data_IF_897787201541
#
_entry.id   IF_897787201541
#
_cell.length_a   1.000
_cell.length_b   1.000
_cell.length_c   1.000
_cell.angle_alpha   90.00
_cell.angle_beta   90.00
_cell.angle_gamma   90.00
#
_symmetry.space_group_name_H-M   'P 1'
#
loop_
_entity.id
_entity.type
_entity.pdbx_description
1 polymer ?
#
# COMPACT_ATOMS: atom_id res chain seq x y z
N UNK A 1 -84.58 43.26 -39.58
CA UNK A 1 -83.17 43.26 -39.78
C UNK A 1 -82.71 44.43 -39.97
N UNK A 2 -81.78 44.28 -39.41
CA UNK A 2 -81.10 46.03 -38.82
C UNK A 2 -80.44 46.84 -40.18
N UNK A 3 -80.34 47.77 -40.22
CA UNK A 3 -79.91 48.24 -41.61
C UNK A 3 -78.28 48.24 -41.82
N UNK A 4 -77.80 48.65 -42.45
CA UNK A 4 -76.34 48.50 -43.26
C UNK A 4 -75.84 49.72 -42.42
N UNK A 5 -76.27 50.61 -41.98
CA UNK A 5 -76.02 52.38 -41.39
C UNK A 5 -76.08 51.78 -39.81
N UNK A 6 -76.33 51.07 -39.58
CA UNK A 6 -77.18 50.25 -38.31
C UNK A 6 -75.50 50.17 -38.11
N UNK A 7 -75.11 48.41 -38.59
CA UNK A 7 -74.12 48.04 -38.64
C UNK A 7 -72.86 49.05 -38.04
N UNK A 8 -72.67 49.66 -39.10
CA UNK A 8 -71.59 51.03 -39.06
C UNK A 8 -71.37 52.07 -38.04
N UNK A 9 -72.78 52.31 -37.43
CA UNK A 9 -72.53 52.85 -36.01
C UNK A 9 -71.99 51.73 -35.02
N UNK A 10 -72.28 50.56 -34.86
CA UNK A 10 -71.97 49.72 -34.16
C UNK A 10 -70.21 49.78 -33.57
N UNK A 11 -69.45 49.46 -34.97
CA UNK A 11 -68.38 49.26 -35.51
C UNK A 11 -67.81 50.52 -34.89
N UNK A 12 -67.98 52.07 -35.92
CA UNK A 12 -67.50 53.11 -35.18
C UNK A 12 -67.66 53.86 -33.79
N UNK A 13 -68.90 53.01 -33.10
CA UNK A 13 -68.80 52.80 -31.57
C UNK A 13 -67.42 51.88 -31.02
N UNK A 14 -67.69 50.94 -30.98
CA UNK A 14 -66.26 50.21 -30.61
C UNK A 14 -65.00 50.68 -30.83
N UNK A 15 -64.95 51.89 -32.10
CA UNK A 15 -63.49 52.11 -32.65
C UNK A 15 -63.20 53.35 -32.02
N UNK A 16 -64.34 53.83 -31.43
CA UNK A 16 -64.51 55.21 -30.69
C UNK A 16 -64.69 56.74 -31.22
N UNK A 17 -65.16 56.45 -32.48
CA UNK A 17 -65.10 57.27 -33.36
C UNK A 17 -66.60 58.41 -33.37
N UNK A 18 -67.39 57.64 -32.95
CA UNK A 18 -68.68 58.42 -32.87
C UNK A 18 -68.45 59.68 -31.74
N UNK A 19 -69.27 60.80 -32.07
CA UNK A 19 -69.54 61.95 -31.64
C UNK A 19 -70.75 61.74 -30.32
N UNK A 20 -70.53 62.58 -29.53
CA UNK A 20 -71.46 62.09 -28.21
C UNK A 20 -72.55 62.53 -28.46
N UNK A 21 -73.53 63.06 -29.76
CA UNK A 21 -74.83 62.76 -29.62
C UNK A 21 -75.63 61.26 -30.05
N UNK A 22 -74.19 61.14 -31.58
CA UNK A 22 -74.39 59.90 -31.88
C UNK A 22 -74.20 58.49 -30.75
N UNK A 23 -73.11 58.49 -30.20
CA UNK A 23 -73.54 57.68 -29.04
C UNK A 23 -74.82 57.60 -27.90
N UNK A 24 -75.11 58.31 -27.96
CA UNK A 24 -76.52 58.56 -26.69
C UNK A 24 -77.61 58.03 -27.66
N UNK A 25 -77.74 58.04 -29.26
CA UNK A 25 -78.76 57.93 -30.13
C UNK A 25 -78.11 55.83 -30.19
N UNK A 26 -76.98 55.84 -30.70
CA UNK A 26 -76.49 54.20 -30.72
C UNK A 26 -77.14 53.86 -29.37
N UNK A 27 -76.48 54.28 -28.24
CA UNK A 27 -76.82 53.53 -26.89
C UNK A 27 -78.51 53.47 -26.94
N UNK A 28 -79.55 54.21 -26.99
CA UNK A 28 -80.88 54.27 -26.78
C UNK A 28 -81.01 53.39 -28.23
N UNK A 29 -80.44 52.87 -29.09
CA UNK A 29 -81.01 51.98 -30.20
C UNK A 29 -80.66 50.32 -29.39
N UNK A 30 -78.98 50.34 -29.15
CA UNK A 30 -79.06 48.97 -28.20
C UNK A 30 -79.66 48.57 -27.37
N UNK A 31 -80.31 49.45 -26.41
CA UNK A 31 -81.24 49.36 -25.46
C UNK A 31 -82.42 49.02 -25.09
N UNK A 32 -82.85 50.21 -26.82
CA UNK A 32 -84.48 49.41 -26.85
C UNK A 32 -84.50 48.37 -27.86
N UNK A 33 -83.63 47.84 -28.88
CA UNK A 33 -83.82 46.71 -29.98
C UNK A 33 -83.15 46.08 -29.48
N UNK A 34 -84.08 44.26 -28.78
CA UNK A 34 -83.04 43.34 -29.41
C UNK A 34 -82.45 42.70 -30.24
N UNK A 35 -82.57 42.93 -31.06
CA UNK A 35 -82.15 42.59 -32.51
C UNK A 35 -80.72 43.55 -32.54
N UNK A 36 -80.42 44.89 -32.40
CA UNK A 36 -79.37 45.57 -31.90
C UNK A 36 -78.71 45.19 -31.13
N UNK A 37 -79.03 44.71 -30.18
CA UNK A 37 -78.72 44.74 -28.71
C UNK A 37 -76.98 42.77 -28.81
N UNK A 38 -78.04 42.15 -29.74
CA UNK A 38 -77.46 40.90 -30.13
C UNK A 38 -76.34 40.77 -31.08
N UNK A 39 -76.48 42.31 -32.35
CA UNK A 39 -75.42 42.09 -33.28
C UNK A 39 -74.29 43.17 -32.32
N UNK A 40 -74.69 43.52 -31.61
CA UNK A 40 -73.32 44.19 -30.45
C UNK A 40 -72.70 42.99 -29.52
N UNK A 41 -73.63 42.25 -29.19
CA UNK A 41 -72.69 41.38 -28.23
C UNK A 41 -72.33 40.71 -29.29
N UNK A 42 -72.56 40.70 -30.48
CA UNK A 42 -71.18 39.05 -31.17
C UNK A 42 -70.60 39.95 -31.23
N UNK A 43 -70.26 41.33 -31.49
CA UNK A 43 -69.00 42.39 -32.36
C UNK A 43 -68.21 42.18 -31.30
N UNK A 44 -68.96 42.63 -30.03
CA UNK A 44 -67.82 42.51 -28.86
C UNK A 44 -66.99 40.82 -28.51
N UNK A 45 -67.67 39.93 -28.50
CA UNK A 45 -67.06 38.13 -28.76
C UNK A 45 -66.16 38.32 -30.01
N UNK A 46 -66.67 38.71 -30.94
CA UNK A 46 -65.45 38.31 -32.15
C UNK A 46 -64.22 39.17 -31.64
N UNK A 47 -64.21 40.46 -31.47
CA UNK A 47 -62.77 41.42 -31.13
C UNK A 47 -62.08 40.88 -29.79
N UNK A 48 -63.03 40.14 -29.03
CA UNK A 48 -62.52 39.56 -27.78
C UNK A 48 -61.71 38.09 -28.01
N UNK A 49 -61.96 37.48 -29.14
CA UNK A 49 -61.45 36.69 -29.86
C UNK A 49 -60.30 36.72 -30.56
N UNK A 50 -60.37 38.13 -31.17
CA UNK A 50 -59.12 38.27 -32.56
C UNK A 50 -57.97 38.64 -31.44
N UNK A 51 -58.20 39.27 -30.49
CA UNK A 51 -57.10 39.63 -29.34
C UNK A 51 -56.40 38.81 -28.75
N UNK A 52 -57.22 37.84 -28.43
CA UNK A 52 -57.14 36.45 -27.61
C UNK A 52 -56.14 36.22 -28.07
N UNK A 53 -56.33 35.34 -29.66
CA UNK A 53 -55.82 34.77 -30.51
C UNK A 53 -54.28 35.20 -31.03
N UNK A 54 -54.41 37.21 -31.17
CA UNK A 54 -52.94 37.96 -31.47
C UNK A 54 -52.45 37.49 -30.11
N UNK A 55 -52.22 37.84 -28.56
CA UNK A 55 -51.82 37.41 -27.45
C UNK A 55 -51.15 36.09 -27.68
N UNK A 56 -52.09 34.77 -28.06
CA UNK A 56 -51.60 33.75 -28.37
C UNK A 56 -50.25 33.08 -28.88
N UNK A 57 -50.76 33.71 -30.72
CA UNK A 57 -49.57 33.95 -31.41
C UNK A 57 -48.36 34.67 -30.98
N UNK A 58 -47.78 35.55 -30.17
CA UNK A 58 -46.93 36.51 -29.71
C UNK A 58 -46.40 35.61 -28.65
N UNK A 59 -47.26 34.92 -27.61
CA UNK A 59 -46.59 33.70 -26.82
C UNK A 59 -45.87 32.47 -26.91
N UNK A 60 -46.62 32.58 -28.03
CA UNK A 60 -46.32 31.12 -29.05
C UNK A 60 -44.65 31.27 -29.36
N UNK A 61 -44.33 32.74 -30.09
CA UNK A 61 -43.64 32.79 -30.96
C UNK A 61 -42.44 32.90 -29.82
N UNK A 62 -42.82 33.88 -28.85
CA UNK A 62 -41.69 33.98 -27.73
C UNK A 62 -41.16 32.48 -26.76
N UNK A 63 -41.74 31.78 -26.63
CA UNK A 63 -41.83 30.43 -26.37
C UNK A 63 -40.99 29.40 -27.42
N UNK A 64 -40.82 29.63 -28.21
CA UNK A 64 -40.25 29.07 -29.66
C UNK A 64 -38.84 29.63 -29.54
N UNK A 65 -38.42 30.60 -29.39
CA UNK A 65 -37.07 31.40 -29.70
C UNK A 65 -36.54 31.00 -28.16
N UNK A 66 -37.17 31.03 -27.13
CA UNK A 66 -36.45 30.57 -25.63
C UNK A 66 -36.23 29.07 -25.74
N UNK A 67 -37.35 27.87 -26.36
CA UNK A 67 -37.25 26.44 -26.81
C UNK A 67 -35.86 26.69 -27.38
N UNK A 68 -35.53 27.02 -28.56
CA UNK A 68 -34.57 27.09 -29.14
C UNK A 68 -33.01 27.59 -28.74
N UNK A 69 -33.40 28.74 -28.08
CA UNK A 69 -31.93 28.77 -27.32
C UNK A 69 -31.47 28.30 -26.10
N UNK A 70 -32.58 27.37 -25.08
CA UNK A 70 -32.01 26.60 -24.60
C UNK A 70 -31.57 25.09 -24.99
N UNK A 71 -32.18 24.48 -26.47
CA UNK A 71 -31.62 23.55 -27.11
C UNK A 71 -30.44 23.51 -27.34
N UNK A 72 -29.64 24.77 -27.32
CA UNK A 72 -28.15 25.16 -27.61
C UNK A 72 -27.35 24.91 -26.87
N UNK A 73 -27.46 24.64 -25.09
CA UNK A 73 -26.52 24.33 -23.95
C UNK A 73 -26.08 23.31 -24.21
N UNK A 74 -25.13 22.83 -24.94
CA UNK A 74 -23.66 21.71 -25.14
C UNK A 74 -23.86 21.09 -23.98
N UNK A 75 -23.70 19.83 -24.22
CA UNK A 75 -23.89 18.61 -23.51
C UNK A 75 -22.89 18.72 -22.16
N UNK A 76 -23.68 17.74 -21.32
CA UNK A 76 -22.63 18.00 -20.11
C UNK A 76 -21.67 17.66 -19.92
N UNK A 77 -21.08 18.32 -19.29
CA UNK A 77 -18.93 18.19 -18.96
C UNK A 77 -19.10 16.56 -18.81
N UNK A 78 -18.29 15.86 -19.01
CA UNK A 78 -17.96 14.77 -18.52
C UNK A 78 -16.98 14.66 -17.27
N UNK A 79 -17.48 14.56 -16.11
CA UNK A 79 -16.64 14.26 -15.18
C UNK A 79 -15.61 13.63 -15.07
N UNK A 80 -14.35 13.12 -15.69
CA UNK A 80 -13.86 12.79 -15.19
C UNK A 80 -12.69 12.25 -14.22
N UNK A 81 -13.55 11.31 -13.03
CA UNK A 81 -12.75 11.64 -11.82
C UNK A 81 -11.22 11.34 -11.30
N UNK A 82 -10.34 11.77 -11.08
CA UNK A 82 -9.29 11.28 -11.54
C UNK A 82 -8.57 10.74 -9.67
N UNK A 83 -9.89 10.02 -9.30
CA UNK A 83 -9.47 9.65 -8.18
C UNK A 83 -8.81 8.28 -7.98
N UNK A 84 -8.58 7.68 -8.78
CA UNK A 84 -7.96 6.19 -8.60
C UNK A 84 -6.27 6.37 -8.74
N UNK A 85 -5.73 7.55 -9.47
CA UNK A 85 -4.48 8.22 -9.01
C UNK A 85 -3.62 7.90 -7.85
N UNK A 86 -4.99 8.84 -6.57
CA UNK A 86 -4.47 9.38 -5.58
C UNK A 86 -4.45 8.11 -4.68
N UNK A 87 -5.28 7.31 -5.15
CA UNK A 87 -5.58 5.80 -4.19
C UNK A 87 -3.87 5.02 -3.98
N UNK A 88 -3.27 5.12 -5.07
CA UNK A 88 -2.34 4.10 -5.79
C UNK A 88 -1.47 4.67 -4.83
N UNK A 89 -1.07 6.48 -5.34
CA UNK A 89 0.37 6.71 -4.89
C UNK A 89 -0.17 6.98 -3.19
N UNK A 90 -0.99 6.83 -2.17
CA UNK A 90 -1.66 6.39 -1.01
C UNK A 90 -0.59 4.97 -0.65
N UNK A 91 -1.32 3.90 -1.15
CA UNK A 91 -0.48 2.53 -1.25
C UNK A 91 0.56 2.55 -1.55
N UNK A 92 1.14 3.19 -2.69
CA UNK A 92 2.90 3.41 -2.27
C UNK A 92 3.70 3.79 -1.38
N UNK A 93 2.79 4.84 -1.25
CA UNK A 93 3.64 5.90 0.14
C UNK A 93 3.83 4.88 1.60
N UNK A 94 2.77 4.24 1.75
CA UNK A 94 2.47 3.19 3.04
C UNK A 94 3.57 2.07 3.09
N UNK A 95 3.23 1.42 1.60
CA UNK A 95 4.24 0.53 1.32
C UNK A 95 6.18 0.99 1.76
N UNK A 96 5.77 1.75 1.34
CA UNK A 96 7.47 2.91 1.28
C UNK A 96 7.70 2.68 2.48
N UNK A 97 6.82 3.20 3.61
CA UNK A 97 7.09 3.66 4.92
C UNK A 97 7.16 2.50 6.05
N UNK A 98 6.31 1.43 5.35
CA UNK A 98 6.18 -0.16 5.61
C UNK A 98 8.20 -0.46 5.62
N UNK A 99 8.09 -0.68 4.43
CA UNK A 99 9.85 -0.68 4.03
C UNK A 99 10.61 -0.18 4.42
N UNK A 100 11.00 0.97 4.85
CA UNK A 100 11.56 1.55 5.13
C UNK A 100 11.67 1.45 7.05
N UNK A 101 10.64 1.25 7.61
CA UNK A 101 10.38 0.98 8.92
C UNK A 101 11.15 -0.43 9.01
N UNK A 102 10.78 -1.91 8.15
CA UNK A 102 11.29 -3.02 8.43
C UNK A 102 12.86 -3.24 7.69
N UNK A 103 13.16 -2.49 7.52
CA UNK A 103 14.59 -2.15 6.59
C UNK A 103 15.23 -1.64 8.56
N UNK A 104 15.15 -0.17 8.85
CA UNK A 104 15.61 0.04 9.44
C UNK A 104 15.37 -0.45 10.93
N UNK A 105 14.09 -1.37 11.37
CA UNK A 105 14.12 -2.32 12.47
C UNK A 105 15.28 -3.61 12.40
N UNK A 106 15.72 -3.76 10.94
CA UNK A 106 16.34 -5.19 10.86
C UNK A 106 17.65 -4.37 11.33
N UNK A 107 17.98 -3.48 10.65
CA UNK A 107 19.29 -2.45 10.87
C UNK A 107 19.51 -1.96 12.20
N UNK A 108 18.41 -2.18 13.57
CA UNK A 108 18.95 -1.68 14.53
C UNK A 108 18.70 -3.44 15.33
N UNK A 109 18.10 -4.39 14.74
CA UNK A 109 17.74 -5.48 15.56
C UNK A 109 19.15 -6.29 15.54
N UNK A 110 19.95 -6.43 14.23
CA UNK A 110 20.75 -7.25 13.93
C UNK A 110 22.05 -6.55 14.60
N UNK A 111 22.28 -7.30 15.14
CA UNK A 111 23.91 -7.26 16.03
C UNK A 111 24.57 -8.58 16.76
N UNK A 112 25.94 -8.13 17.03
CA UNK A 112 27.03 -9.10 16.84
C UNK A 112 25.96 -11.07 17.94
N UNK A 113 25.48 -9.77 19.12
CA UNK A 113 24.78 -10.79 20.02
C UNK A 113 23.44 -11.23 19.94
N UNK A 114 22.87 -10.59 18.99
CA UNK A 114 21.39 -10.87 18.31
C UNK A 114 21.29 -12.40 17.64
N UNK A 115 22.91 -12.04 16.55
CA UNK A 115 23.36 -13.05 15.46
C UNK A 115 23.77 -14.17 16.11
N UNK A 116 24.48 -14.23 17.29
CA UNK A 116 25.30 -15.18 18.27
C UNK A 116 23.71 -16.39 18.69
N UNK A 117 22.69 -15.09 19.15
CA UNK A 117 21.55 -15.84 19.86
C UNK A 117 20.38 -16.63 18.69
N UNK A 118 20.70 -16.21 17.46
CA UNK A 118 19.57 -16.34 16.46
C UNK A 118 20.14 -18.13 16.19
N UNK A 119 21.33 -18.20 15.69
CA UNK A 119 22.45 -19.33 14.89
C UNK A 119 23.19 -19.74 15.72
N UNK A 120 23.70 -19.80 16.56
CA UNK A 120 23.93 -20.62 17.91
C UNK A 120 23.17 -21.71 18.27
N UNK A 121 23.86 -22.75 18.06
CA UNK A 121 23.32 -24.53 18.87
C UNK A 121 24.20 -24.92 19.46
N UNK A 122 24.51 -25.63 20.67
CA UNK A 122 25.14 -26.23 21.24
C UNK A 122 25.27 -27.23 20.22
N UNK A 123 26.61 -28.07 20.60
CA UNK A 123 26.92 -29.32 19.55
C UNK A 123 26.71 -30.66 20.11
N UNK A 124 25.80 -30.90 19.52
CA UNK A 124 25.35 -33.01 20.64
C UNK A 124 26.65 -33.57 19.53
N UNK A 125 27.25 -34.62 20.61
CA UNK A 125 27.93 -35.69 20.48
C UNK A 125 26.98 -36.77 20.00
N UNK A 126 26.93 -37.05 18.82
CA UNK A 126 26.36 -38.02 18.03
C UNK A 126 26.71 -39.49 18.72
N UNK A 127 26.00 -40.06 18.91
CA UNK A 127 26.00 -42.01 19.98
C UNK A 127 26.56 -42.78 18.89
N UNK A 128 28.05 -42.26 18.16
CA UNK A 128 28.60 -43.79 17.85
C UNK A 128 28.57 -44.96 18.93
N UNK A 129 28.46 -46.29 18.41
CA UNK A 129 29.16 -47.05 18.90
C UNK A 129 30.35 -47.91 18.88
N UNK A 130 31.42 -47.13 19.45
CA UNK A 130 32.20 -46.99 19.67
C UNK A 130 32.71 -48.40 20.79
N UNK A 131 32.95 -49.82 19.87
CA UNK A 131 33.60 -50.71 20.70
C UNK A 131 34.96 -50.00 20.74
N UNK A 132 35.10 -49.85 21.91
CA UNK A 132 36.62 -49.04 22.20
C UNK A 132 36.38 -48.24 23.61
N UNK A 133 37.43 -47.98 24.52
CA UNK A 133 37.27 -47.34 25.67
C UNK A 133 36.50 -45.97 25.94
N UNK A 134 35.80 -45.65 26.50
CA UNK A 134 34.70 -44.09 26.82
C UNK A 134 35.57 -43.18 26.98
N UNK A 135 36.07 -42.30 25.56
CA UNK A 135 37.22 -41.31 25.95
C UNK A 135 36.41 -40.83 27.47
N UNK A 136 37.34 -40.65 28.15
CA UNK A 136 36.58 -39.64 29.43
C UNK A 136 36.19 -38.32 28.99
N UNK A 137 36.57 -37.89 27.83
CA UNK A 137 36.31 -36.28 27.86
C UNK A 137 34.80 -36.66 26.75
N UNK A 138 34.85 -37.43 26.24
CA UNK A 138 33.47 -37.61 25.55
C UNK A 138 32.20 -37.52 26.64
N UNK A 139 32.69 -38.35 27.42
CA UNK A 139 31.90 -38.93 29.00
C UNK A 139 31.60 -37.42 29.69
N UNK A 140 32.79 -36.61 29.90
CA UNK A 140 32.06 -35.54 30.43
C UNK A 140 31.59 -34.44 29.44
N UNK A 141 31.43 -34.53 28.44
CA UNK A 141 31.19 -33.67 27.46
C UNK A 141 29.48 -34.00 27.60
N UNK A 142 28.99 -35.37 27.54
CA UNK A 142 27.59 -35.59 27.49
C UNK A 142 26.87 -35.06 28.74
N UNK A 143 27.91 -35.19 29.75
CA UNK A 143 27.16 -34.69 30.99
C UNK A 143 27.05 -33.84 31.77
N UNK A 144 27.71 -32.57 30.68
CA UNK A 144 27.99 -30.86 30.79
C UNK A 144 28.98 -30.72 31.87
N UNK A 145 29.75 -31.41 31.91
CA UNK A 145 31.20 -31.10 32.37
C UNK A 145 32.29 -30.57 32.27
N UNK A 146 31.68 -29.50 31.67
CA UNK A 146 32.60 -28.69 30.57
C UNK A 146 33.85 -27.91 31.31
N UNK A 147 33.98 -28.26 32.73
CA UNK A 147 35.62 -28.14 33.18
C UNK A 147 36.53 -28.96 32.97
N UNK A 148 35.77 -30.16 33.51
CA UNK A 148 36.59 -31.61 32.86
C UNK A 148 36.84 -31.68 31.65
N UNK A 149 36.02 -31.38 30.84
CA UNK A 149 36.39 -31.43 29.02
C UNK A 149 37.48 -30.65 29.15
N UNK A 150 37.71 -29.04 29.49
CA UNK A 150 38.49 -28.11 28.74
C UNK A 150 39.78 -28.30 30.01
N UNK A 151 39.56 -28.98 31.04
CA UNK A 151 41.15 -29.78 31.85
C UNK A 151 41.62 -30.78 31.00
N UNK A 152 40.48 -31.76 30.50
CA UNK A 152 41.37 -33.14 30.11
C UNK A 152 41.46 -33.29 28.41
N UNK A 153 41.56 -32.10 27.79
CA UNK A 153 41.65 -31.91 26.28
C UNK A 153 43.22 -31.78 26.18
N UNK A 154 42.95 -33.06 25.53
CA UNK A 154 45.01 -32.86 24.64
C UNK A 154 44.74 -31.75 23.87
N UNK A 155 46.15 -31.08 23.67
CA UNK A 155 46.50 -29.98 22.66
C UNK A 155 46.75 -30.66 21.23
N UNK A 156 46.96 -32.30 21.14
CA UNK A 156 46.89 -32.54 19.83
C UNK A 156 45.84 -33.16 19.18
N UNK A 157 44.54 -33.45 19.76
CA UNK A 157 43.56 -34.09 19.13
C UNK A 157 42.82 -33.33 18.66
N UNK A 158 42.45 -33.07 17.24
CA UNK A 158 41.46 -32.38 16.75
C UNK A 158 40.05 -32.79 17.53
N UNK A 159 39.55 -33.52 18.05
CA UNK A 159 38.31 -33.87 18.21
C UNK A 159 38.60 -33.29 19.51
N UNK A 160 39.01 -33.78 20.30
CA UNK A 160 38.93 -32.80 21.73
C UNK A 160 39.48 -31.60 22.16
N UNK A 161 40.02 -31.10 21.70
CA UNK A 161 40.12 -29.56 21.35
C UNK A 161 38.92 -28.80 20.80
N UNK A 162 38.35 -29.52 19.53
CA UNK A 162 37.14 -28.53 19.04
C UNK A 162 35.53 -29.43 20.43
N UNK A 163 35.80 -30.19 21.18
CA UNK A 163 35.08 -30.59 22.53
C UNK A 163 35.42 -28.81 23.44
N UNK A 164 36.53 -28.85 23.63
CA UNK A 164 37.19 -27.94 24.68
C UNK A 164 36.91 -26.56 23.83
N UNK A 165 36.86 -26.34 23.01
CA UNK A 165 36.26 -24.80 21.95
C UNK A 165 34.46 -25.10 22.30
N UNK A 166 33.99 -25.73 22.52
CA UNK A 166 32.40 -26.20 22.91
C UNK A 166 32.18 -25.64 23.98
N UNK A 167 32.77 -26.64 24.73
CA UNK A 167 32.88 -26.51 26.68
C UNK A 167 32.89 -25.21 27.17
N UNK A 168 34.11 -24.68 26.41
CA UNK A 168 34.43 -23.14 26.49
C UNK A 168 33.20 -22.15 25.93
N UNK A 169 32.79 -22.39 25.17
CA UNK A 169 31.67 -21.77 24.61
C UNK A 169 30.27 -21.48 25.88
N UNK A 170 30.14 -22.76 26.09
CA UNK A 170 28.97 -23.19 27.13
C UNK A 170 29.28 -22.70 29.09
N UNK A 171 30.97 -22.17 29.11
CA UNK A 171 31.31 -21.15 29.92
C UNK A 171 31.27 -20.30 29.66
N UNK A 172 30.48 -19.43 28.21
CA UNK A 172 30.75 -17.87 28.00
C UNK A 172 32.19 -17.52 27.50
N UNK A 173 33.51 -18.49 28.05
CA UNK A 173 34.76 -18.27 27.60
C UNK A 173 34.94 -18.38 25.99
N UNK A 174 34.29 -16.95 25.30
CA UNK A 174 34.52 -16.95 24.35
C UNK A 174 36.55 -16.99 23.80
N UNK A 175 37.13 -16.56 24.61
CA UNK A 175 38.52 -16.23 24.38
C UNK A 175 39.06 -17.92 24.52
N UNK A 176 39.18 -18.59 24.75
CA UNK A 176 39.25 -19.94 25.32
C UNK A 176 38.74 -20.89 24.01
N UNK A 177 37.29 -20.77 23.70
CA UNK A 177 37.01 -21.13 22.34
C UNK A 177 37.21 -21.30 21.10
N UNK A 178 37.67 -19.31 20.84
CA UNK A 178 38.70 -18.73 19.52
C UNK A 178 39.82 -19.70 19.74
N UNK A 179 40.40 -19.78 21.08
CA UNK A 179 41.87 -20.30 20.91
C UNK A 179 41.69 -21.64 20.24
N UNK A 180 40.43 -22.65 20.84
CA UNK A 180 40.49 -23.97 20.60
C UNK A 180 40.15 -24.36 19.26
N UNK A 181 39.31 -23.46 18.87
CA UNK A 181 38.78 -23.43 17.38
C UNK A 181 39.77 -23.34 16.40
N UNK A 182 40.39 -22.05 16.52
CA UNK A 182 42.09 -21.71 15.27
C UNK A 182 42.97 -23.12 15.54
N UNK A 183 43.08 -23.75 17.08
CA UNK A 183 43.87 -24.84 16.71
C UNK A 183 43.76 -25.99 16.04
N UNK A 184 42.32 -26.44 15.91
CA UNK A 184 41.89 -27.24 14.96
C UNK A 184 42.06 -26.94 13.36
N UNK A 185 41.36 -25.58 13.49
CA UNK A 185 41.86 -25.52 11.77
C UNK A 185 43.01 -25.09 11.20
N UNK A 186 43.99 -24.60 12.28
CA UNK A 186 45.59 -24.59 11.64
C UNK A 186 46.26 -26.26 11.81
N UNK A 187 45.64 -27.16 12.49
CA UNK A 187 46.57 -28.15 12.43
C UNK A 187 45.80 -28.86 11.50
N UNK A 188 44.67 -28.48 10.87
CA UNK A 188 43.73 -29.32 9.62
C UNK A 188 44.60 -28.51 8.68
N UNK A 189 45.15 -27.63 8.40
CA UNK A 189 45.54 -26.88 7.10
C UNK A 189 47.28 -27.51 6.90
N UNK A 190 47.92 -27.83 8.39
CA UNK A 190 49.01 -28.40 8.53
C UNK A 190 49.08 -29.85 8.22
N UNK A 191 48.16 -30.41 8.31
CA UNK A 191 48.14 -32.06 8.55
C UNK A 191 47.78 -32.66 6.66
N UNK A 192 46.24 -31.80 6.71
CA UNK A 192 45.80 -31.79 5.73
C UNK A 192 44.66 -33.03 6.31
N UNK A 193 44.20 -32.88 7.04
CA UNK A 193 43.12 -33.73 7.76
C UNK A 193 42.08 -32.50 8.72
N UNK A 194 41.20 -32.70 7.28
CA UNK A 194 39.54 -31.96 7.97
C UNK A 194 38.88 -32.41 8.64
N UNK A 195 39.25 -33.44 9.59
CA UNK A 195 38.35 -33.73 10.62
C UNK A 195 37.68 -32.32 11.77
N UNK A 196 36.70 -32.25 11.98
CA UNK A 196 36.12 -31.29 13.15
C UNK A 196 36.45 -29.74 12.01
N UNK A 197 37.15 -29.47 10.85
CA UNK A 197 37.80 -28.28 10.24
C UNK A 197 36.56 -27.19 10.29
N UNK A 198 35.26 -27.97 9.62
CA UNK A 198 34.44 -27.38 8.94
C UNK A 198 33.26 -26.78 9.75
N UNK A 199 33.39 -27.76 11.10
CA UNK A 199 32.19 -27.26 11.97
C UNK A 199 33.32 -26.27 13.18
N UNK A 200 34.68 -26.58 13.02
CA UNK A 200 35.58 -25.13 13.68
C UNK A 200 35.51 -23.76 13.57
N UNK A 201 35.39 -23.97 11.78
CA UNK A 201 35.26 -22.36 11.39
C UNK A 201 33.51 -21.92 11.78
N UNK A 202 32.65 -23.06 11.78
CA UNK A 202 31.87 -22.34 11.59
C UNK A 202 31.15 -21.89 12.83
N UNK A 203 31.71 -22.75 14.28
CA UNK A 203 31.49 -22.23 15.72
C UNK A 203 32.77 -21.22 16.07
N UNK A 204 33.84 -21.20 15.41
CA UNK A 204 35.11 -19.89 15.89
C UNK A 204 34.26 -18.15 15.31
N UNK A 205 33.60 -18.81 14.03
CA UNK A 205 32.74 -17.63 13.61
C UNK A 205 31.47 -16.76 14.64
N UNK A 206 31.07 -18.09 15.16
CA UNK A 206 29.89 -17.87 16.36
C UNK A 206 30.21 -17.57 18.05
N UNK A 207 31.59 -17.90 18.63
CA UNK A 207 32.66 -17.69 19.30
C UNK A 207 32.99 -16.10 19.30
N UNK A 208 33.61 -15.17 17.92
CA UNK A 208 33.51 -14.32 17.59
C UNK A 208 32.36 -13.08 17.42
N UNK A 209 31.65 -13.91 17.35
CA UNK A 209 30.07 -13.10 17.23
C UNK A 209 29.73 -12.85 19.05
N UNK A 210 29.76 -13.78 19.81
CA UNK A 210 29.86 -13.50 21.30
C UNK A 210 30.73 -12.71 21.58
N UNK A 211 31.85 -12.84 21.15
CA UNK A 211 32.91 -12.25 21.81
C UNK A 211 33.02 -10.40 21.15
N UNK A 212 31.84 -10.02 20.86
CA UNK A 212 31.32 -8.52 20.03
C UNK A 212 32.72 -7.96 18.72
N UNK A 213 33.09 -9.36 18.20
CA UNK A 213 34.45 -8.95 16.99
C UNK A 213 33.89 -9.57 15.92
N UNK A 214 32.55 -8.94 15.92
CA UNK A 214 31.95 -9.58 14.42
C UNK A 214 32.28 -9.07 12.91
N UNK A 215 33.85 -8.39 13.28
CA UNK A 215 35.04 -7.88 11.97
C UNK A 215 35.47 -9.42 11.42
N UNK A 216 35.84 -9.96 12.48
CA UNK A 216 36.63 -11.45 12.21
C UNK A 216 35.34 -12.56 11.47
N UNK A 217 34.20 -12.64 12.51
CA UNK A 217 33.14 -12.95 12.39
C UNK A 217 32.45 -13.10 10.77
N UNK A 218 32.25 -12.12 10.58
CA UNK A 218 32.10 -11.83 9.31
C UNK A 218 32.82 -12.28 8.19
N UNK A 219 34.48 -12.14 8.18
CA UNK A 219 35.95 -12.98 6.94
C UNK A 219 35.21 -14.27 7.18
N UNK A 220 34.91 -14.82 8.41
CA UNK A 220 35.02 -16.59 8.43
C UNK A 220 33.08 -17.08 7.65
N UNK A 221 32.43 -16.08 7.96
CA UNK A 221 31.27 -16.47 7.32
C UNK A 221 31.03 -15.96 6.06
N UNK A 222 31.79 -15.49 5.37
CA UNK A 222 31.93 -15.19 4.26
C UNK A 222 32.55 -15.81 3.45
N UNK A 223 33.48 -16.84 3.63
CA UNK A 223 34.82 -17.82 3.24
C UNK A 223 33.57 -18.93 3.29
N UNK A 224 32.99 -19.07 4.58
CA UNK A 224 31.76 -20.64 4.61
C UNK A 224 30.85 -20.17 3.37
N UNK A 225 30.51 -18.66 3.03
CA UNK A 225 29.69 -18.90 1.75
C UNK A 225 30.16 -19.06 0.86
N UNK A 226 31.48 -18.79 0.44
CA UNK A 226 32.46 -18.68 -0.80
C UNK A 226 32.87 -20.16 -1.19
N UNK A 227 32.73 -21.55 -0.33
CA UNK A 227 32.66 -22.75 -0.09
C UNK A 227 31.53 -23.13 -0.10
N UNK A 228 31.09 -23.80 -1.31
CA UNK A 228 29.97 -24.58 -1.74
C UNK A 228 29.98 -26.02 -1.25
N UNK A 229 31.13 -26.30 -0.84
CA UNK A 229 31.64 -27.50 -0.51
C UNK A 229 31.63 -27.77 1.24
N UNK A 230 31.26 -26.64 1.86
CA UNK A 230 31.93 -26.25 3.05
C UNK A 230 30.22 -27.16 4.01
N UNK A 231 30.55 -27.58 5.17
CA UNK A 231 29.31 -28.78 5.73
C UNK A 231 28.13 -27.56 6.16
N UNK A 232 28.66 -26.31 6.47
CA UNK A 232 28.15 -24.87 6.81
C UNK A 232 27.28 -24.08 5.99
N UNK A 233 27.51 -24.34 5.15
CA UNK A 233 27.81 -23.41 3.47
C UNK A 233 25.84 -23.01 3.57
N UNK A 234 24.66 -24.43 3.28
CA UNK A 234 23.71 -24.22 2.86
C UNK A 234 22.78 -23.08 5.21
N UNK A 235 23.72 -23.70 5.99
CA UNK A 235 23.30 -22.81 7.00
C UNK A 235 23.30 -21.66 6.88
N UNK A 236 24.81 -20.51 6.56
CA UNK A 236 25.10 -19.44 6.14
C UNK A 236 24.28 -18.95 5.26
N UNK A 237 24.06 -19.34 3.97
CA UNK A 237 23.33 -19.03 3.39
C UNK A 237 22.12 -18.40 3.93
N UNK A 238 21.31 -19.10 4.68
CA UNK A 238 19.86 -19.05 5.16
C UNK A 238 20.09 -17.70 6.09
N UNK A 239 21.03 -17.04 6.75
CA UNK A 239 21.74 -15.89 7.35
C UNK A 239 21.71 -14.90 6.36
N UNK A 240 21.84 -14.91 5.03
CA UNK A 240 22.15 -13.76 4.23
C UNK A 240 21.77 -12.46 4.86
N UNK A 241 20.64 -11.97 4.94
CA UNK A 241 20.70 -10.96 5.41
C UNK A 241 21.25 -10.31 6.00
N UNK A 242 21.17 -11.11 7.50
CA UNK A 242 21.75 -11.03 8.92
C UNK A 242 23.04 -11.21 8.43
N UNK A 243 23.78 -11.75 7.82
CA UNK A 243 25.17 -11.50 7.77
C UNK A 243 25.87 -10.25 7.13
N UNK A 244 25.04 -9.71 5.79
CA UNK A 244 24.77 -8.68 4.37
C UNK A 244 24.70 -7.07 5.76
N UNK A 245 23.98 -7.34 6.57
CA UNK A 245 23.45 -6.14 7.39
C UNK A 245 24.31 -5.86 8.32
N UNK A 246 25.15 -7.04 9.25
CA UNK A 246 26.28 -6.63 9.67
C UNK A 246 27.45 -6.75 9.77
N UNK A 247 28.20 -7.40 8.18
CA UNK A 247 28.73 -6.74 7.55
C UNK A 247 28.76 -5.11 7.32
N UNK A 248 27.91 -4.46 6.71
CA UNK A 248 28.04 -2.99 6.99
C UNK A 248 28.15 -2.35 7.76
N UNK A 249 27.99 -3.13 8.72
CA UNK A 249 28.10 -2.17 10.43
C UNK A 249 29.76 -2.40 10.67
N UNK A 250 30.30 -2.92 10.74
CA UNK A 250 31.92 -3.42 10.68
C UNK A 250 32.89 -3.10 9.83
#
# INVERSE_FOLDING_TARGET
MPTNNTYKQLVDRLDGQLSQSELEQTEQLINNDQAVAGEWQQLLLVTQNIREAGIYEQVSTVRQEFASATMKATSPPKVVTMRSKFVALKIAAVLLLVGIAATMYKFTSVTNQSMYETYYNSYELGSMRARGEVNAIEHAYRNGDWQAVITNASATDNKESFLAGMAAMELKNYSKAITAFNRVIDEANITGNRYFKDESEYYLAMSYLAANDGKKAMQILEAILADKAHLFHNRVEKMGIDVKVLGLKN
#
